data_IF_396803599226
#
_entry.id   IF_396803599226
#
_cell.length_a   1.000
_cell.length_b   1.000
_cell.length_c   1.000
_cell.angle_alpha   90.00
_cell.angle_beta   90.00
_cell.angle_gamma   90.00
#
_symmetry.space_group_name_H-M   'P 1'
#
loop_
_entity.id
_entity.type
_entity.pdbx_description
1 polymer ?
#
# COMPACT_ATOMS: atom_id res chain seq x y z
N UNK A 1 1.90 -2.35 -15.21
CA UNK A 1 1.65 -1.87 -16.95
C UNK A 1 -0.07 -1.30 -16.99
N UNK A 2 -0.74 -1.64 -16.23
CA UNK A 2 -2.57 -1.79 -15.90
C UNK A 2 -2.43 -0.30 -15.10
N UNK A 3 -1.68 0.11 -13.65
CA UNK A 3 -1.63 1.06 -13.17
C UNK A 3 -1.12 2.24 -14.01
N UNK A 4 0.02 2.30 -14.55
CA UNK A 4 0.38 3.44 -15.16
C UNK A 4 -1.12 3.61 -16.37
N UNK A 5 -1.21 3.04 -17.28
CA UNK A 5 -2.46 3.85 -18.28
C UNK A 5 -3.72 3.82 -16.93
N UNK A 6 -4.26 3.69 -16.10
CA UNK A 6 -5.33 4.14 -14.97
C UNK A 6 -4.66 5.37 -15.05
N UNK A 7 -3.74 6.06 -14.81
CA UNK A 7 -3.36 7.25 -14.38
C UNK A 7 -3.88 8.51 -15.34
N UNK A 8 -4.12 7.58 -16.80
CA UNK A 8 -4.36 8.35 -17.96
C UNK A 8 -5.68 8.48 -19.05
N UNK A 9 -6.15 6.86 -18.30
CA UNK A 9 -7.13 6.83 -19.08
C UNK A 9 -7.97 5.96 -17.86
N UNK A 10 -9.54 6.19 -17.83
CA UNK A 10 -10.53 5.05 -16.97
C UNK A 10 -10.76 3.99 -16.72
N UNK A 11 -10.83 3.10 -15.72
CA UNK A 11 -10.64 1.72 -15.49
C UNK A 11 -11.45 0.90 -16.42
N UNK A 12 -12.72 1.39 -16.88
CA UNK A 12 -13.85 0.58 -17.87
C UNK A 12 -13.05 0.96 -19.43
N UNK A 13 -12.18 1.80 -19.78
CA UNK A 13 -11.25 1.61 -20.94
C UNK A 13 -10.76 1.07 -21.35
N UNK A 14 -9.67 0.28 -19.90
CA UNK A 14 -8.50 -0.24 -20.48
C UNK A 14 -9.26 -1.79 -20.36
N UNK A 15 -8.90 -2.96 -21.57
CA UNK A 15 -8.59 -3.99 -21.37
C UNK A 15 -7.26 -4.66 -21.48
N UNK A 16 -6.83 -5.93 -21.42
CA UNK A 16 -5.68 -6.40 -22.05
C UNK A 16 -6.27 -7.36 -22.91
N UNK A 17 -5.62 -7.23 -24.02
CA UNK A 17 -6.46 -8.01 -25.17
C UNK A 17 -4.90 -8.36 -26.08
N UNK A 18 -4.78 -9.56 -27.14
CA UNK A 18 -3.31 -9.69 -27.52
C UNK A 18 -3.31 -9.01 -28.83
N UNK A 19 -4.52 -8.90 -29.12
CA UNK A 19 -4.21 -7.63 -30.35
C UNK A 19 -4.56 -6.18 -29.96
N UNK A 20 -3.96 -4.86 -29.38
CA UNK A 20 -4.29 -4.20 -28.64
C UNK A 20 -4.15 -2.93 -29.45
N UNK A 21 -4.59 -1.85 -29.04
CA UNK A 21 -3.89 -0.08 -30.05
C UNK A 21 -2.66 -0.01 -29.51
N UNK A 22 -2.27 -0.60 -27.87
CA UNK A 22 -1.38 -0.08 -27.16
C UNK A 22 -0.08 -1.53 -26.96
N UNK A 23 0.62 -1.50 -27.90
CA UNK A 23 1.77 -2.90 -28.29
C UNK A 23 3.01 -2.75 -27.03
N UNK A 24 3.02 -3.31 -26.01
CA UNK A 24 4.25 -3.53 -25.25
C UNK A 24 4.83 -4.71 -25.30
N UNK A 25 6.39 -4.71 -25.95
CA UNK A 25 6.85 -6.21 -25.61
C UNK A 25 8.03 -6.32 -25.32
N UNK A 26 8.54 -7.05 -24.21
CA UNK A 26 9.36 -7.57 -23.69
C UNK A 26 10.64 -8.52 -24.10
N UNK A 27 11.68 -7.89 -24.67
CA UNK A 27 12.47 -8.89 -25.62
C UNK A 27 13.76 -8.94 -24.55
N UNK A 28 15.33 -9.81 -24.55
CA UNK A 28 16.18 -9.84 -23.56
C UNK A 28 16.95 -9.03 -23.02
N UNK A 29 17.04 -7.76 -23.91
CA UNK A 29 17.37 -6.85 -23.66
C UNK A 29 16.82 -5.42 -23.07
N UNK A 30 15.55 -5.55 -23.84
CA UNK A 30 15.14 -4.35 -24.13
C UNK A 30 13.78 -4.27 -23.71
N UNK A 31 12.79 -3.29 -23.67
CA UNK A 31 11.64 -3.06 -23.64
C UNK A 31 10.85 -1.82 -24.86
N UNK A 32 9.74 -2.36 -25.62
CA UNK A 32 9.21 -1.65 -26.71
C UNK A 32 7.83 -1.32 -26.11
N UNK A 33 7.35 -0.16 -26.88
CA UNK A 33 6.19 0.16 -26.47
C UNK A 33 5.56 1.16 -27.90
N UNK A 34 4.77 0.78 -28.31
CA UNK A 34 4.03 1.21 -29.75
C UNK A 34 2.85 1.45 -29.56
N UNK A 35 2.08 2.08 -30.26
CA UNK A 35 0.94 2.79 -30.53
C UNK A 35 0.91 3.82 -31.75
N UNK A 36 -0.15 3.68 -33.08
CA UNK A 36 -0.20 4.76 -34.25
C UNK A 36 1.09 5.43 -34.26
N UNK A 37 1.97 4.40 -34.83
CA UNK A 37 3.36 5.03 -35.24
C UNK A 37 3.93 5.73 -34.64
N UNK A 38 3.89 5.64 -32.95
CA UNK A 38 4.70 6.39 -32.45
C UNK A 38 5.67 5.29 -32.07
N UNK A 39 7.06 5.07 -31.73
CA UNK A 39 7.45 4.16 -30.84
C UNK A 39 8.71 4.67 -29.51
N UNK A 40 8.78 4.12 -29.11
CA UNK A 40 9.70 4.24 -27.94
C UNK A 40 10.30 2.98 -27.14
N UNK A 41 11.76 2.67 -27.04
CA UNK A 41 12.32 1.71 -26.36
C UNK A 41 13.18 2.09 -25.43
N UNK A 42 13.35 0.92 -24.18
CA UNK A 42 14.46 1.30 -23.73
C UNK A 42 15.10 -0.02 -23.34
N UNK A 43 16.31 -0.10 -22.45
CA UNK A 43 17.47 -1.18 -22.18
C UNK A 43 16.61 -1.57 -20.58
N UNK A 44 16.43 -2.96 -20.74
CA UNK A 44 16.04 -3.38 -19.39
C UNK A 44 17.29 -3.22 -18.29
N UNK A 45 17.41 -2.51 -17.28
CA UNK A 45 18.07 -2.46 -16.00
C UNK A 45 17.85 -3.30 -14.93
N UNK A 46 18.28 -2.84 -14.03
CA UNK A 46 18.54 -4.23 -12.64
C UNK A 46 17.20 -4.18 -12.40
N UNK A 47 16.00 -3.70 -12.19
CA UNK A 47 14.60 -3.65 -12.21
C UNK A 47 13.28 -3.41 -13.04
N UNK A 48 13.46 -4.75 -13.68
CA UNK A 48 12.48 -4.25 -15.26
C UNK A 48 11.12 -3.97 -14.77
N UNK A 49 11.06 -3.86 -13.71
CA UNK A 49 9.39 -3.83 -13.28
C UNK A 49 9.35 -2.13 -13.06
N UNK A 50 10.44 -1.43 -12.46
CA UNK A 50 10.68 -0.07 -12.82
C UNK A 50 10.53 0.58 -14.34
N UNK A 51 11.39 -0.31 -15.02
CA UNK A 51 11.98 0.18 -16.29
C UNK A 51 10.61 0.08 -17.30
N UNK A 52 9.81 -1.10 -17.11
CA UNK A 52 8.61 -1.07 -18.15
C UNK A 52 7.64 0.45 -17.51
N UNK A 53 6.99 0.66 -15.89
CA UNK A 53 6.70 1.87 -15.27
C UNK A 53 6.90 3.25 -16.06
N UNK A 54 8.52 2.90 -16.07
CA UNK A 54 9.18 4.13 -16.99
C UNK A 54 9.08 4.44 -18.25
N UNK A 55 9.25 3.61 -19.05
CA UNK A 55 8.78 3.55 -20.35
C UNK A 55 6.99 3.82 -20.62
N UNK A 56 6.58 3.21 -20.36
CA UNK A 56 5.14 3.37 -20.19
C UNK A 56 4.97 4.92 -19.60
N UNK A 57 4.98 5.34 -18.66
CA UNK A 57 4.63 6.66 -18.73
C UNK A 57 5.00 7.93 -19.44
N UNK A 58 6.42 7.93 -19.94
CA UNK A 58 6.89 8.76 -20.43
C UNK A 58 6.31 8.51 -21.93
N UNK A 59 5.64 7.30 -22.51
CA UNK A 59 5.20 7.13 -23.96
C UNK A 59 3.90 7.50 -23.78
N UNK A 60 3.16 7.61 -22.31
CA UNK A 60 1.82 8.17 -22.53
C UNK A 60 1.91 9.47 -22.11
N UNK A 61 2.59 9.64 -21.55
CA UNK A 61 3.00 11.53 -21.41
C UNK A 61 3.28 12.22 -22.82
N UNK A 62 4.24 11.57 -23.59
CA UNK A 62 4.71 11.82 -24.82
C UNK A 62 3.33 12.27 -26.28
N UNK A 63 2.42 11.21 -25.92
CA UNK A 63 1.35 10.67 -26.65
C UNK A 63 0.02 11.50 -26.23
N UNK A 64 -0.34 11.88 -24.72
CA UNK A 64 -1.10 12.72 -24.51
C UNK A 64 -1.05 14.31 -24.11
N UNK A 65 0.20 14.36 -23.75
CA UNK A 65 0.66 16.05 -23.28
C UNK A 65 0.56 16.05 -22.03
N UNK A 66 -0.16 15.09 -21.12
CA UNK A 66 -0.75 15.00 -19.69
C UNK A 66 0.92 15.07 -18.99
N UNK A 67 0.69 15.86 -17.78
CA UNK A 67 1.98 15.56 -16.60
C UNK A 67 1.34 15.61 -15.76
N UNK A 68 1.98 14.54 -15.07
CA UNK A 68 1.01 13.58 -13.52
C UNK A 68 2.05 14.01 -12.62
N UNK A 69 1.94 14.69 -11.62
CA UNK A 69 3.43 15.68 -10.87
C UNK A 69 4.13 14.35 -10.09
N UNK A 70 3.35 12.94 -9.83
CA UNK A 70 3.73 11.64 -9.46
C UNK A 70 4.66 10.63 -9.99
N UNK A 71 4.80 11.13 -11.17
CA UNK A 71 5.49 10.11 -12.19
C UNK A 71 5.15 8.93 -12.05
N UNK A 72 6.09 7.93 -11.55
CA UNK A 72 5.89 6.49 -11.44
C UNK A 72 5.36 5.89 -9.86
N UNK A 73 5.15 7.01 -8.99
CA UNK A 73 4.97 6.52 -7.75
C UNK A 73 3.53 6.21 -7.69
N UNK A 74 3.00 4.80 -8.09
CA UNK A 74 1.75 4.65 -7.87
C UNK A 74 1.62 3.48 -6.96
N UNK A 75 0.53 3.56 -6.13
CA UNK A 75 -0.05 2.05 -5.49
C UNK A 75 1.18 1.96 -4.42
N UNK A 76 1.70 3.21 -4.00
CA UNK A 76 2.86 3.12 -2.79
C UNK A 76 3.16 4.49 -2.04
N UNK A 77 3.67 4.16 -0.72
CA UNK A 77 3.66 5.03 0.22
C UNK A 77 5.35 5.90 -0.14
N UNK A 78 5.20 7.10 -0.94
CA UNK A 78 6.31 7.74 -1.10
C UNK A 78 6.83 8.26 -0.30
N UNK A 79 6.70 8.60 0.79
CA UNK A 79 7.27 9.34 2.01
C UNK A 79 8.53 8.01 2.81
N UNK A 80 7.93 6.86 2.34
CA UNK A 80 8.86 5.65 3.02
C UNK A 80 10.41 5.45 2.23
N UNK A 81 10.04 6.21 0.81
CA UNK A 81 11.04 6.22 0.35
C UNK A 81 12.49 7.58 0.69
N UNK A 82 11.30 8.64 0.60
CA UNK A 82 12.12 9.90 1.46
C UNK A 82 13.21 9.50 3.24
N UNK A 83 11.95 8.86 3.60
CA UNK A 83 12.54 8.22 4.82
C UNK A 83 13.77 7.57 4.82
N UNK A 84 13.62 6.64 3.70
CA UNK A 84 15.28 5.67 3.44
C UNK A 84 16.42 6.58 3.19
N UNK A 85 16.05 7.32 2.12
CA UNK A 85 17.07 8.80 2.20
C UNK A 85 17.80 9.03 3.20
N UNK A 86 16.84 9.93 3.58
CA UNK A 86 17.07 10.33 4.96
C UNK A 86 17.80 9.61 6.09
N UNK A 87 17.35 8.39 6.28
CA UNK A 87 18.29 7.70 7.33
C UNK A 87 19.42 7.42 6.28
N UNK A 88 19.77 7.34 5.68
CA UNK A 88 21.59 7.42 4.70
C UNK A 88 22.02 8.31 4.69
N UNK A 89 21.46 9.29 5.64
CA UNK A 89 22.22 11.07 5.63
C UNK A 89 21.73 11.78 4.53
N UNK A 90 21.16 11.44 3.67
CA UNK A 90 21.10 12.15 1.92
C UNK A 90 20.12 14.12 2.54
N UNK A 91 21.06 14.86 1.93
CA UNK A 91 20.34 16.01 2.11
C UNK A 91 19.36 15.71 1.29
N UNK A 92 18.05 17.33 1.46
CA UNK A 92 16.78 17.23 0.99
C UNK A 92 17.03 17.36 -0.58
N UNK A 93 18.04 18.37 -1.07
CA UNK A 93 18.26 18.29 -2.22
C UNK A 93 18.73 17.15 -3.33
N UNK A 94 19.27 15.88 -2.67
CA UNK A 94 19.73 14.92 -2.83
C UNK A 94 18.64 13.86 -3.42
N UNK A 95 17.27 14.13 -1.94
CA UNK A 95 16.39 13.08 -2.58
C UNK A 95 15.51 13.76 -3.54
N UNK A 96 15.49 15.19 -3.51
CA UNK A 96 14.57 15.74 -4.50
C UNK A 96 15.40 15.31 -5.98
N UNK A 97 16.39 15.33 -6.18
CA UNK A 97 17.24 14.86 -6.98
C UNK A 97 16.73 13.29 -7.93
N UNK A 98 17.06 12.67 -6.71
CA UNK A 98 16.23 11.54 -7.26
C UNK A 98 15.67 10.77 -7.21
N UNK A 99 14.20 11.66 -6.35
CA UNK A 99 12.34 11.90 -6.72
C UNK A 99 12.59 12.09 -8.22
N UNK A 100 13.44 13.08 -8.82
CA UNK A 100 13.30 13.69 -10.29
C UNK A 100 13.23 12.39 -10.60
N UNK A 101 14.53 11.73 -10.77
CA UNK A 101 15.66 10.98 -11.76
C UNK A 101 14.65 9.46 -12.00
N UNK A 102 14.83 9.03 -10.64
CA UNK A 102 14.32 7.41 -10.61
C UNK A 102 12.92 7.31 -10.94
N UNK A 103 11.78 8.44 -10.24
CA UNK A 103 10.64 8.60 -10.07
C UNK A 103 10.06 9.38 -10.72
N UNK A 104 10.54 10.20 -11.64
CA UNK A 104 9.90 11.29 -12.37
C UNK A 104 8.97 12.09 -11.94
N UNK A 105 9.21 11.87 -10.81
CA UNK A 105 8.05 13.08 -9.59
C UNK A 105 8.64 14.22 -9.80
N UNK A 106 7.71 15.33 -9.75
CA UNK A 106 7.79 16.78 -9.55
C UNK A 106 8.57 17.06 -8.65
N UNK A 107 8.99 18.13 -8.19
CA UNK A 107 10.05 19.17 -7.06
C UNK A 107 8.90 18.62 -5.58
N UNK A 108 7.93 19.60 -5.91
CA UNK A 108 6.93 19.65 -5.09
C UNK A 108 6.23 18.82 -4.19
N UNK A 109 5.98 17.49 -4.96
CA UNK A 109 5.90 16.07 -4.67
C UNK A 109 7.24 14.90 -4.04
N UNK A 110 8.65 15.34 -4.48
CA UNK A 110 9.26 15.04 -3.53
C UNK A 110 9.46 15.71 -2.15
N UNK A 111 9.24 17.27 -1.94
CA UNK A 111 9.50 18.05 -1.18
C UNK A 111 8.25 17.76 -0.11
N UNK A 112 7.19 17.27 -0.50
CA UNK A 112 6.14 16.95 0.50
C UNK A 112 6.46 15.95 1.55
N UNK A 113 7.19 14.76 0.70
CA UNK A 113 7.21 13.54 0.96
C UNK A 113 8.53 13.66 1.67
N UNK A 114 9.58 14.11 1.94
CA UNK A 114 10.32 14.78 2.43
C UNK A 114 9.64 15.52 3.92
N UNK A 115 9.51 16.38 3.81
CA UNK A 115 8.18 16.93 5.28
C UNK A 115 7.49 16.01 5.63
N UNK A 116 6.88 14.96 5.22
CA UNK A 116 5.90 13.99 5.75
C UNK A 116 6.90 12.87 6.36
N UNK A 117 7.98 12.71 5.42
CA UNK A 117 8.98 12.08 6.08
C UNK A 117 9.79 12.63 7.80
N UNK A 118 10.03 13.61 7.79
CA UNK A 118 10.63 14.44 8.44
C UNK A 118 9.45 14.31 9.74
N UNK A 119 8.20 14.76 9.89
CA UNK A 119 6.74 14.11 10.85
C UNK A 119 6.66 12.88 11.21
N UNK A 120 6.88 12.11 9.75
CA UNK A 120 6.78 10.48 11.02
C UNK A 120 7.86 9.96 11.55
N UNK A 121 9.35 10.10 10.97
CA UNK A 121 10.33 9.77 11.74
C UNK A 121 10.40 9.29 13.54
N UNK A 122 10.04 10.48 14.01
CA UNK A 122 9.81 9.82 15.47
C UNK A 122 8.86 8.52 16.03
N UNK A 123 7.98 8.14 14.62
CA UNK A 123 7.09 7.14 14.98
C UNK A 123 7.50 6.39 13.96
N UNK A 124 8.34 6.47 13.07
CA UNK A 124 8.55 5.15 12.31
C UNK A 124 9.37 3.97 12.98
N UNK A 125 9.44 3.60 13.54
CA UNK A 125 10.20 2.33 14.28
C UNK A 125 11.07 1.47 13.68
N UNK A 126 12.41 1.34 13.79
CA UNK A 126 13.21 0.44 12.94
C UNK A 126 13.62 -0.93 13.74
N UNK A 127 13.20 -0.92 15.05
CA UNK A 127 13.48 -1.93 15.94
C UNK A 127 12.99 -3.18 15.49
N UNK A 128 13.53 -4.14 15.54
CA UNK A 128 12.99 -5.70 15.00
C UNK A 128 11.99 -6.22 16.39
N UNK A 129 12.26 -6.03 17.43
CA UNK A 129 11.52 -6.15 18.32
C UNK A 129 10.28 -5.81 18.93
N UNK A 130 10.20 -4.37 18.30
CA UNK A 130 8.82 -3.67 18.02
C UNK A 130 7.91 -3.76 17.28
N UNK A 131 6.80 -4.66 17.31
CA UNK A 131 5.60 -4.66 16.42
C UNK A 131 4.30 -3.65 17.21
N UNK A 132 3.58 -3.84 15.55
CA UNK A 132 2.39 -3.01 15.86
C UNK A 132 1.37 -4.52 15.37
N UNK A 133 -0.05 -4.29 16.13
CA UNK A 133 -0.93 -5.38 15.73
C UNK A 133 -1.98 -4.60 15.20
N UNK A 134 -2.39 -5.36 13.82
CA UNK A 134 -3.30 -4.95 13.03
C UNK A 134 -4.48 -6.12 13.47
N UNK A 135 -5.96 -5.64 13.71
CA UNK A 135 -7.03 -6.35 14.01
C UNK A 135 -8.02 -6.38 12.96
N UNK A 136 -8.36 -6.98 12.12
CA UNK A 136 -8.94 -6.74 10.99
C UNK A 136 -10.25 -7.45 11.06
N UNK A 137 -11.24 -6.51 11.05
CA UNK A 137 -12.96 -7.07 10.55
C UNK A 137 -12.96 -7.61 9.18
N UNK A 138 -13.30 -8.80 8.86
CA UNK A 138 -13.95 -9.26 7.62
C UNK A 138 -15.28 -8.51 6.81
N UNK A 139 -15.93 -8.36 8.09
CA UNK A 139 -17.31 -7.64 7.61
C UNK A 139 -17.40 -6.28 7.39
N UNK A 140 -18.59 -5.81 6.93
CA UNK A 140 -19.12 -4.63 6.83
C UNK A 140 -20.65 -4.39 7.04
N UNK A 141 -21.41 -3.59 7.21
CA UNK A 141 -22.55 -3.43 7.00
C UNK A 141 -23.46 -3.49 5.53
N UNK A 142 -22.66 -2.72 4.80
CA UNK A 142 -22.66 -2.87 3.12
C UNK A 142 -22.13 -2.71 2.39
N UNK A 143 -21.59 -3.11 1.24
CA UNK A 143 -20.80 -2.84 0.03
C UNK A 143 -20.39 -1.65 -0.02
N UNK A 144 -19.28 -1.05 -0.34
CA UNK A 144 -18.83 0.87 -0.59
C UNK A 144 -18.55 0.55 -2.21
N UNK A 145 -19.09 1.32 -2.69
CA UNK A 145 -19.02 1.32 -3.95
C UNK A 145 -17.10 1.95 -4.06
N UNK A 146 -16.52 2.37 -3.11
CA UNK A 146 -15.18 3.24 -3.65
C UNK A 146 -14.17 2.54 -2.93
N UNK A 147 -14.73 1.10 -2.42
CA UNK A 147 -13.41 0.58 -1.53
C UNK A 147 -13.19 -1.05 -2.59
N UNK A 148 -12.29 -1.27 -2.73
CA UNK A 148 -11.51 -2.56 -3.47
C UNK A 148 -11.31 -3.70 -2.58
N UNK A 149 -11.13 -3.37 -0.80
CA UNK A 149 -10.86 -4.44 -0.18
C UNK A 149 -12.12 -5.28 0.11
N UNK A 150 -11.58 -6.20 0.79
CA UNK A 150 -12.43 -7.70 0.52
C UNK A 150 -13.32 -7.33 2.66
N UNK A 151 -14.58 -6.97 1.79
CA UNK A 151 -16.01 -6.39 2.28
C UNK A 151 -17.26 -7.19 2.50
N UNK A 152 -17.24 -7.79 3.38
CA UNK A 152 -18.35 -8.82 2.82
C UNK A 152 -19.53 -8.50 3.60
N UNK A 153 -20.76 -8.60 2.96
CA UNK A 153 -21.64 -7.25 4.03
C UNK A 153 -22.12 -8.24 4.85
N UNK A 154 -22.43 -8.03 6.05
CA UNK A 154 -22.98 -8.99 7.12
C UNK A 154 -24.09 -9.55 6.42
N UNK A 155 -25.21 -8.31 6.17
CA UNK A 155 -27.10 -9.30 5.80
C UNK A 155 -27.12 -10.43 5.10
N UNK A 156 -26.04 -10.93 4.13
CA UNK A 156 -26.10 -12.02 3.58
C UNK A 156 -24.62 -13.07 4.34
N UNK A 157 -24.42 -12.65 4.97
CA UNK A 157 -22.76 -13.56 5.52
C UNK A 157 -23.30 -13.87 6.90
N UNK A 158 -24.33 -13.45 7.28
CA UNK A 158 -24.76 -13.49 9.29
C UNK A 158 -24.05 -15.27 9.48
N UNK A 159 -24.11 -16.15 9.30
CA UNK A 159 -24.47 -17.50 9.60
C UNK A 159 -22.31 -17.80 9.41
N UNK A 160 -21.94 -16.52 9.04
CA UNK A 160 -20.51 -16.89 8.80
C UNK A 160 -19.81 -15.85 9.96
N UNK A 161 -20.30 -15.07 10.78
CA UNK A 161 -19.76 -14.17 11.37
C UNK A 161 -19.26 -15.25 12.81
N UNK A 162 -19.96 -15.96 13.43
CA UNK A 162 -19.62 -16.87 14.69
C UNK A 162 -18.47 -17.38 14.51
N UNK A 163 -18.23 -18.30 13.35
CA UNK A 163 -17.14 -18.92 13.09
C UNK A 163 -16.09 -18.15 12.61
N UNK A 164 -16.23 -16.80 11.96
CA UNK A 164 -14.91 -15.94 12.05
C UNK A 164 -14.63 -15.53 13.36
N UNK A 165 -15.18 -14.99 14.26
CA UNK A 165 -15.44 -14.58 15.28
C UNK A 165 -14.27 -15.50 16.36
N UNK A 166 -14.65 -16.44 16.24
CA UNK A 166 -13.69 -18.26 17.05
C UNK A 166 -12.47 -17.94 16.32
N UNK A 167 -12.48 -18.03 15.16
CA UNK A 167 -11.24 -18.28 14.50
C UNK A 167 -10.51 -16.84 14.73
N UNK A 168 -10.64 -15.90 14.90
CA UNK A 168 -10.06 -14.21 15.37
C UNK A 168 -9.93 -14.60 16.82
N UNK A 169 -10.76 -14.85 17.61
CA UNK A 169 -10.24 -15.51 19.16
C UNK A 169 -9.07 -16.33 19.13
N UNK A 170 -9.08 -17.30 18.35
CA UNK A 170 -7.63 -18.26 18.53
C UNK A 170 -6.67 -17.93 18.22
N UNK A 171 -6.68 -17.06 17.06
CA UNK A 171 -5.29 -16.17 16.23
C UNK A 171 -4.97 -15.10 17.46
N UNK A 172 -5.64 -14.67 18.28
CA UNK A 172 -5.55 -13.65 19.27
C UNK A 172 -4.56 -14.44 20.33
N UNK A 173 -5.13 -14.88 20.60
CA UNK A 173 -4.46 -15.83 21.57
C UNK A 173 -3.23 -16.57 21.45
N UNK A 174 -2.99 -17.33 20.30
CA UNK A 174 -1.94 -17.60 19.30
C UNK A 174 -0.76 -16.36 19.51
N UNK A 175 -1.59 -15.45 19.15
CA UNK A 175 -0.30 -13.92 18.39
C UNK A 175 0.40 -13.43 20.17
N UNK A 176 -0.96 -14.05 21.00
CA UNK A 176 -0.08 -13.78 22.27
C UNK A 176 0.95 -14.40 22.70
N UNK A 177 0.72 -15.17 22.57
CA UNK A 177 1.73 -16.38 23.34
C UNK A 177 2.99 -16.79 22.23
N UNK A 178 2.83 -16.43 20.91
CA UNK A 178 3.86 -15.65 20.18
C UNK A 178 4.79 -14.99 20.42
N UNK A 179 4.16 -13.47 20.91
CA UNK A 179 4.96 -12.35 21.09
C UNK A 179 5.30 -12.62 22.28
N UNK A 180 4.91 -13.02 23.56
CA UNK A 180 5.60 -13.51 24.75
C UNK A 180 6.61 -14.38 24.41
N UNK A 181 6.73 -15.32 23.60
CA UNK A 181 8.10 -16.54 23.51
C UNK A 181 9.12 -15.83 22.89
N UNK A 182 8.77 -14.89 21.94
CA UNK A 182 10.02 -13.98 21.11
C UNK A 182 10.13 -12.50 21.71
N UNK A 183 9.80 -12.30 22.73
CA UNK A 183 10.05 -11.31 23.43
C UNK A 183 9.83 -9.97 22.73
N UNK A 184 9.12 -9.82 22.31
CA UNK A 184 7.95 -8.69 21.29
C UNK A 184 7.58 -7.87 22.28
N UNK A 185 8.01 -6.55 21.99
CA UNK A 185 7.25 -5.28 22.29
C UNK A 185 6.10 -5.14 21.55
N UNK A 186 4.88 -4.65 22.13
CA UNK A 186 4.01 -4.01 21.50
C UNK A 186 3.93 -2.67 21.56
N UNK A 187 3.86 -1.93 20.26
CA UNK A 187 4.26 -0.40 20.36
C UNK A 187 2.72 0.51 19.97
N UNK A 188 1.75 -0.36 19.07
CA UNK A 188 0.69 0.26 18.58
C UNK A 188 -0.14 -1.16 18.45
N UNK A 189 -1.86 -0.58 18.48
CA UNK A 189 -2.81 -1.81 18.15
C UNK A 189 -3.58 -0.90 17.69
N UNK A 190 -3.92 -1.50 16.34
CA UNK A 190 -4.86 -0.80 15.35
C UNK A 190 -6.43 -2.16 14.62
N UNK A 191 -7.07 -1.33 15.11
CA UNK A 191 -8.83 -2.34 15.00
C UNK A 191 -9.48 -1.70 13.58
N UNK A 192 -9.29 -2.50 12.59
CA UNK A 192 -9.77 -2.09 11.10
C UNK A 192 -10.28 -2.89 10.36
N UNK A 193 -10.45 -3.02 8.92
CA UNK A 193 -10.63 -3.95 8.00
C UNK A 193 -12.09 -3.35 7.49
N UNK A 194 -12.94 -4.34 7.86
CA UNK A 194 -13.95 -3.78 6.91
C UNK A 194 -14.83 -2.90 7.70
N UNK A 195 -15.48 -3.12 9.00
CA UNK A 195 -16.42 -2.04 9.91
C UNK A 195 -15.97 -2.38 11.26
N UNK A 196 -15.45 -2.70 12.18
CA UNK A 196 -15.37 -3.24 13.57
C UNK A 196 -16.37 -3.23 13.83
N UNK A 197 -16.96 -2.11 13.99
CA UNK A 197 -18.77 -2.62 14.86
C UNK A 197 -20.03 -2.84 13.83
N UNK A 198 -19.64 -3.91 12.43
CA UNK A 198 -20.55 -4.26 11.62
C UNK A 198 -21.19 -5.87 12.40
N UNK A 199 -20.27 -6.33 13.50
CA UNK A 199 -21.00 -7.25 14.44
C UNK A 199 -22.12 -6.21 15.30
N UNK A 200 -22.91 -7.48 16.29
CA UNK A 200 -23.00 -6.36 17.55
C UNK A 200 -22.80 -6.40 18.18
N UNK A 201 -23.41 -5.41 19.30
CA UNK A 201 -22.66 -5.07 20.72
C UNK A 201 -21.90 -5.96 21.27
N UNK A 202 -22.38 -7.07 21.93
CA UNK A 202 -21.65 -8.06 22.65
C UNK A 202 -20.29 -9.13 21.40
N UNK A 203 -20.88 -9.28 20.80
CA UNK A 203 -19.66 -9.68 19.77
C UNK A 203 -18.63 -8.81 19.75
N UNK A 204 -18.87 -7.46 19.84
CA UNK A 204 -17.86 -6.16 19.48
C UNK A 204 -16.86 -6.75 20.89
N UNK A 205 -17.76 -6.41 22.21
CA UNK A 205 -17.16 -6.56 23.49
C UNK A 205 -16.26 -7.75 23.83
N UNK A 206 -17.18 -9.06 23.01
CA UNK A 206 -16.37 -10.00 23.57
C UNK A 206 -14.78 -9.64 23.03
N UNK A 207 -14.79 -9.29 21.44
CA UNK A 207 -13.39 -9.45 21.08
C UNK A 207 -12.76 -8.55 21.25
N UNK A 208 -13.17 -7.11 21.76
CA UNK A 208 -12.04 -6.09 22.31
C UNK A 208 -11.69 -6.28 23.32
N UNK A 209 -12.30 -7.08 24.11
CA UNK A 209 -11.74 -7.67 25.28
C UNK A 209 -10.81 -8.56 25.53
N UNK A 210 -10.98 -9.46 24.46
CA UNK A 210 -9.67 -9.98 24.30
C UNK A 210 -8.49 -9.30 23.35
N UNK A 211 -8.63 -8.81 23.08
CA UNK A 211 -7.77 -7.70 22.00
C UNK A 211 -7.05 -7.27 23.46
N UNK A 212 -8.08 -6.46 24.36
CA UNK A 212 -7.75 -5.43 25.00
C UNK A 212 -6.49 -6.34 26.08
N UNK A 213 -6.82 -7.58 26.83
CA UNK A 213 -6.50 -8.11 27.80
C UNK A 213 -4.94 -8.82 26.81
N UNK A 214 -5.05 -9.27 25.70
CA UNK A 214 -3.78 -9.59 24.80
C UNK A 214 -2.96 -8.58 24.70
N UNK A 215 -3.24 -7.91 24.05
CA UNK A 215 -2.08 -6.72 23.72
C UNK A 215 -1.80 -5.33 24.05
N UNK A 216 -3.21 -5.19 25.25
CA UNK A 216 -2.94 -3.48 25.54
C UNK A 216 -2.82 -3.64 26.86
N UNK A 217 -3.53 -4.55 27.93
CA UNK A 217 -3.29 -4.11 28.98
C UNK A 217 -1.98 -4.37 29.84
N UNK A 218 -1.44 -3.50 30.27
CA UNK A 218 -0.22 -3.68 31.21
C UNK A 218 0.98 -3.16 30.31
N UNK A 219 0.88 -2.77 29.09
CA UNK A 219 1.62 -2.54 27.84
C UNK A 219 1.91 -1.41 28.08
N UNK A 220 2.93 -0.45 27.37
CA UNK A 220 2.67 0.80 26.89
C UNK A 220 3.01 0.86 25.76
N UNK A 221 1.89 1.02 25.34
CA UNK A 221 1.06 1.38 23.84
C UNK A 221 1.52 2.83 23.47
N UNK A 222 2.16 3.10 22.33
CA UNK A 222 1.93 4.98 21.44
C UNK A 222 0.50 5.15 21.42
N UNK A 223 -0.44 4.20 20.91
CA UNK A 223 -1.68 4.07 20.39
C UNK A 223 -2.38 2.88 20.29
N UNK A 224 -4.13 3.07 20.55
CA UNK A 224 -5.00 1.65 20.56
C UNK A 224 -6.48 2.53 20.20
#
# INVERSE_FOLDING_TARGET
VYQMFNIYFALDELKFVDDGEYIINIEENKITFAFNGYYKESLIGENIKEDIKRLVFESLKDITGEEHPWGILVGIRPSKIALKYLNEGKSNEEIVEIFKEKHLAAREKAELCIEVAKAEESFVNTDEKKIAIYVGMAFCPTRCFYRSFAANPIMGNKKMVNPYLEALTKEIRALKEYVNLKGLAIESVYFGGGTPTAVNNDEFEEIMSEVYDAFVKDKNLMEF
#
